data_IF_336618910769
#
_entry.id   IF_336618910769
#
_cell.length_a   1.000
_cell.length_b   1.000
_cell.length_c   1.000
_cell.angle_alpha   90.00
_cell.angle_beta   90.00
_cell.angle_gamma   90.00
#
_symmetry.space_group_name_H-M   'P 1'
#
loop_
_entity.id
_entity.type
_entity.pdbx_description
1 polymer ?
#
# COMPACT_ATOMS: atom_id res chain seq x y z
N UNK A 1 -22.85 5.49 -10.10
CA UNK A 1 -23.46 4.14 -10.83
C UNK A 1 -23.63 3.24 -9.74
N UNK A 2 -25.00 2.94 -9.62
CA UNK A 2 -25.69 1.92 -8.43
C UNK A 2 -25.81 0.60 -8.86
N UNK A 3 -24.70 -0.03 -8.40
CA UNK A 3 -24.78 -1.54 -8.56
C UNK A 3 -25.85 -2.57 -7.39
N UNK A 4 -26.67 -2.87 -8.10
CA UNK A 4 -27.22 -4.03 -7.05
C UNK A 4 -26.92 -4.99 -6.30
N UNK A 5 -27.56 -5.55 -5.29
CA UNK A 5 -26.51 -6.33 -4.57
C UNK A 5 -26.98 -8.00 -5.38
N UNK A 6 -28.06 -8.01 -6.45
CA UNK A 6 -28.06 -8.92 -6.80
C UNK A 6 -26.98 -9.01 -8.11
N UNK A 7 -26.93 -8.35 -8.28
CA UNK A 7 -25.52 -8.12 -9.29
C UNK A 7 -24.13 -8.62 -9.33
N UNK A 8 -23.67 -8.41 -7.61
CA UNK A 8 -22.62 -8.45 -6.79
C UNK A 8 -22.71 -10.43 -7.00
N UNK A 9 -23.63 -10.68 -6.19
CA UNK A 9 -23.84 -12.38 -5.63
C UNK A 9 -23.87 -13.21 -7.13
N UNK A 10 -24.30 -12.62 -8.22
CA UNK A 10 -24.26 -13.23 -9.48
C UNK A 10 -23.21 -13.33 -9.99
N UNK A 11 -22.19 -12.11 -9.59
CA UNK A 11 -20.70 -12.20 -10.00
C UNK A 11 -19.70 -13.20 -9.19
N UNK A 12 -19.63 -13.22 -7.75
CA UNK A 12 -19.54 -14.31 -7.05
C UNK A 12 -19.87 -15.93 -7.64
N UNK A 13 -21.09 -16.13 -7.74
CA UNK A 13 -21.36 -17.26 -8.35
C UNK A 13 -20.66 -18.08 -9.64
N UNK A 14 -20.49 -17.38 -10.36
CA UNK A 14 -19.80 -17.43 -11.81
C UNK A 14 -18.28 -17.64 -11.54
N UNK A 15 -17.59 -16.99 -10.21
CA UNK A 15 -16.44 -17.37 -10.60
C UNK A 15 -15.63 -18.74 -10.26
N UNK A 16 -14.28 -19.20 -10.36
CA UNK A 16 -13.95 -20.48 -9.92
C UNK A 16 -13.52 -20.34 -8.21
N UNK A 17 -14.06 -21.91 -7.60
CA UNK A 17 -13.43 -21.75 -5.99
C UNK A 17 -12.17 -20.84 -5.53
N UNK A 18 -11.26 -21.15 -6.25
CA UNK A 18 -9.96 -20.66 -5.80
C UNK A 18 -9.94 -18.66 -5.96
N UNK A 19 -11.24 -18.21 -6.76
CA UNK A 19 -11.37 -16.79 -7.15
C UNK A 19 -12.11 -16.49 -6.10
N UNK A 20 -13.46 -16.85 -5.79
CA UNK A 20 -14.41 -16.42 -4.46
C UNK A 20 -13.41 -16.10 -3.43
N UNK A 21 -12.58 -16.64 -2.91
CA UNK A 21 -11.72 -16.63 -1.91
C UNK A 21 -11.02 -15.29 -2.04
N UNK A 22 -10.74 -14.89 -3.09
CA UNK A 22 -9.57 -13.40 -3.46
C UNK A 22 -11.10 -12.49 -3.71
N UNK A 23 -12.04 -12.65 -4.10
CA UNK A 23 -13.26 -11.70 -3.73
C UNK A 23 -13.69 -11.37 -2.43
N UNK A 24 -13.89 -12.56 -1.61
CA UNK A 24 -14.15 -12.36 -0.35
C UNK A 24 -13.18 -12.18 0.12
N UNK A 25 -11.78 -11.61 0.28
CA UNK A 25 -10.98 -11.25 0.83
C UNK A 25 -10.40 -10.02 0.76
N UNK A 26 -11.18 -9.31 -0.69
CA UNK A 26 -11.04 -8.13 -1.12
C UNK A 26 -11.98 -7.33 -0.37
N UNK A 27 -13.57 -7.54 -0.56
CA UNK A 27 -14.64 -7.38 -0.02
C UNK A 27 -14.52 -6.89 1.42
N UNK A 28 -13.80 -7.81 2.40
CA UNK A 28 -13.76 -7.57 3.47
C UNK A 28 -12.90 -6.31 3.90
N UNK A 29 -11.90 -6.22 2.76
CA UNK A 29 -10.71 -5.07 3.23
C UNK A 29 -11.40 -3.90 2.69
N UNK A 30 -12.16 -4.12 1.65
CA UNK A 30 -13.44 -2.56 0.99
C UNK A 30 -14.13 -2.27 2.65
N UNK A 31 -14.73 -3.25 3.13
CA UNK A 31 -15.15 -2.98 4.79
C UNK A 31 -14.57 -2.51 5.43
N UNK A 32 -13.07 -2.93 5.78
CA UNK A 32 -12.08 -2.62 7.25
C UNK A 32 -11.86 -0.79 6.98
N UNK A 33 -11.44 -0.95 5.16
CA UNK A 33 -10.81 0.25 4.41
C UNK A 33 -12.08 1.21 4.60
N UNK A 34 -13.28 0.86 4.60
CA UNK A 34 -14.30 2.61 4.64
C UNK A 34 -14.86 2.81 6.29
N UNK A 35 -15.07 1.84 7.17
CA UNK A 35 -14.61 1.85 8.40
C UNK A 35 -13.40 2.51 9.29
N UNK A 36 -12.21 1.94 8.93
CA UNK A 36 -11.08 2.57 9.03
C UNK A 36 -10.96 3.88 8.10
N UNK A 37 -11.61 4.48 7.75
CA UNK A 37 -11.10 5.82 7.04
C UNK A 37 -9.35 6.04 7.45
N UNK A 38 -8.75 6.97 6.79
CA UNK A 38 -7.04 7.06 6.54
C UNK A 38 -7.06 8.59 7.11
N UNK A 39 -7.48 8.04 8.64
CA UNK A 39 -6.93 8.80 9.87
C UNK A 39 -5.66 8.42 10.08
N UNK A 40 -5.11 7.25 9.58
CA UNK A 40 -3.76 6.64 9.83
C UNK A 40 -2.65 8.17 9.42
N UNK A 41 -2.58 8.90 8.38
CA UNK A 41 -1.90 9.63 8.65
C UNK A 41 -1.63 10.91 9.35
N UNK A 42 -3.32 11.57 9.59
CA UNK A 42 -3.36 12.41 10.59
C UNK A 42 -2.98 12.34 11.43
N UNK A 43 -3.36 10.93 11.96
CA UNK A 43 -2.60 10.06 13.44
C UNK A 43 -1.38 10.02 13.83
N UNK A 44 -0.66 9.65 12.47
CA UNK A 44 0.98 9.38 12.89
C UNK A 44 1.43 10.82 12.79
N UNK A 45 1.04 11.61 12.34
CA UNK A 45 1.32 13.44 12.54
C UNK A 45 1.20 14.00 13.50
N UNK A 46 0.13 13.32 14.12
CA UNK A 46 -0.07 14.13 16.04
C UNK A 46 0.59 13.15 17.11
N UNK A 47 1.37 12.28 16.74
CA UNK A 47 2.16 11.33 17.16
C UNK A 47 3.83 11.84 17.57
N UNK A 48 3.76 11.69 18.67
CA UNK A 48 5.24 11.96 19.09
C UNK A 48 6.15 11.46 18.40
N UNK A 49 7.49 12.13 17.55
CA UNK A 49 8.56 11.20 16.96
C UNK A 49 9.33 10.33 18.29
N UNK A 50 9.07 9.13 17.43
CA UNK A 50 10.00 8.53 18.32
C UNK A 50 11.23 8.05 18.66
N UNK A 51 12.07 8.16 20.53
CA UNK A 51 13.35 8.25 20.72
C UNK A 51 14.34 7.01 20.55
N UNK A 52 14.03 5.95 19.31
CA UNK A 52 14.60 4.72 19.32
C UNK A 52 15.92 5.41 18.31
N UNK A 53 17.02 4.94 18.60
CA UNK A 53 18.28 5.49 17.76
C UNK A 53 18.32 4.29 16.65
N UNK A 54 18.82 4.76 15.72
CA UNK A 54 19.16 3.90 14.66
C UNK A 54 20.63 2.65 14.89
N UNK A 55 19.25 1.98 14.60
CA UNK A 55 20.55 0.28 14.20
C UNK A 55 21.76 0.49 13.94
N UNK A 56 23.08 -0.20 13.97
CA UNK A 56 24.14 -0.55 13.30
C UNK A 56 23.89 0.06 11.92
N UNK A 57 22.89 -1.41 11.45
CA UNK A 57 22.83 -1.51 10.30
C UNK A 57 22.28 -0.40 9.38
N UNK A 58 21.02 0.45 9.86
CA UNK A 58 20.89 1.77 9.55
C UNK A 58 21.86 2.82 9.34
N UNK A 59 22.63 2.62 10.48
CA UNK A 59 23.95 3.95 10.37
C UNK A 59 24.64 2.90 9.02
N UNK A 60 25.19 2.18 8.99
CA UNK A 60 25.98 1.58 8.17
C UNK A 60 25.60 2.02 6.00
N UNK A 61 24.37 1.75 6.29
CA UNK A 61 23.24 2.14 5.42
C UNK A 61 23.28 3.62 4.75
N UNK A 62 23.02 4.35 5.94
CA UNK A 62 23.16 5.99 5.60
C UNK A 62 24.43 6.75 5.53
N UNK A 63 25.61 5.91 6.42
CA UNK A 63 26.50 6.47 5.78
C UNK A 63 27.66 5.87 4.51
N UNK A 64 26.58 4.76 3.99
CA UNK A 64 27.05 4.10 2.54
C UNK A 64 27.42 4.96 1.72
N UNK A 65 28.52 5.21 0.95
CA UNK A 65 28.98 5.40 -0.35
C UNK A 65 28.51 5.08 -1.33
N UNK A 66 27.83 3.95 -1.35
CA UNK A 66 26.70 3.47 -1.93
C UNK A 66 25.44 4.31 -3.19
N UNK A 67 25.10 5.15 -1.71
CA UNK A 67 24.55 6.42 -2.84
C UNK A 67 23.12 6.36 -2.82
N UNK A 68 22.50 7.27 -2.64
CA UNK A 68 21.24 7.50 -3.27
C UNK A 68 20.57 7.46 -5.08
N UNK A 69 20.09 6.25 -5.35
CA UNK A 69 19.17 6.20 -7.10
C UNK A 69 19.11 7.43 -7.10
N UNK A 70 19.18 7.94 -8.27
CA UNK A 70 18.81 8.90 -8.69
C UNK A 70 17.28 9.23 -9.52
N UNK A 71 16.33 10.13 -9.25
CA UNK A 71 14.92 9.59 -9.50
C UNK A 71 15.15 9.28 -11.17
N UNK A 72 16.15 9.27 -11.77
CA UNK A 72 16.19 8.83 -13.42
C UNK A 72 16.57 7.51 -13.82
N UNK A 73 17.54 6.89 -13.02
CA UNK A 73 17.91 5.34 -12.87
C UNK A 73 16.61 4.62 -12.12
N UNK A 74 16.09 5.04 -10.94
CA UNK A 74 14.92 4.75 -10.63
C UNK A 74 13.71 4.59 -11.76
N UNK A 75 13.38 5.44 -12.12
CA UNK A 75 12.61 5.40 -13.12
C UNK A 75 13.12 4.60 -14.45
N UNK A 76 14.29 4.75 -14.67
CA UNK A 76 14.43 3.58 -15.91
C UNK A 76 14.12 2.04 -15.29
N UNK A 77 14.87 1.65 -14.25
CA UNK A 77 15.15 0.57 -13.40
C UNK A 77 13.25 -0.11 -13.34
N UNK A 78 12.01 0.77 -12.67
CA UNK A 78 11.26 0.41 -12.61
C UNK A 78 10.22 0.88 -13.48
N UNK A 79 10.65 1.17 -14.57
CA UNK A 79 9.57 2.14 -15.68
C UNK A 79 8.70 2.71 -15.15
N UNK A 80 9.01 3.68 -14.70
CA UNK A 80 7.97 4.92 -14.16
C UNK A 80 7.84 5.51 -14.66
N UNK A 81 6.33 6.17 -14.71
CA UNK A 81 6.20 7.03 -15.88
C UNK A 81 6.51 8.65 -15.49
N UNK A 82 6.57 8.80 -14.20
CA UNK A 82 6.97 10.21 -13.17
C UNK A 82 8.75 10.45 -13.23
N UNK A 83 8.59 11.50 -13.11
CA UNK A 83 9.87 11.96 -12.43
C UNK A 83 10.30 12.00 -11.10
N UNK A 84 11.19 11.22 -10.14
CA UNK A 84 11.09 11.74 -8.64
C UNK A 84 12.01 12.93 -8.43
N UNK A 85 11.51 13.53 -7.17
CA UNK A 85 12.26 14.64 -7.27
C UNK A 85 13.42 14.49 -6.78
#
# INVERSE_FOLDING_TARGET
>A
MVVRKEDIYNLVERLPEDDQKTVFDFIQYLLNRSTEKPNGWEGIDQVDPDDEPLTEEELRQLNSDAGYVTGEDAKHEFGLQVDLP
#
